data_IF_366168798516
#
_entry.id   IF_366168798516
#
_cell.length_a   1.000
_cell.length_b   1.000
_cell.length_c   1.000
_cell.angle_alpha   90.00
_cell.angle_beta   90.00
_cell.angle_gamma   90.00
#
_symmetry.space_group_name_H-M   'P 1'
#
loop_
_entity.id
_entity.type
_entity.pdbx_description
1 polymer ?
#
# COMPACT_ATOMS: atom_id res chain seq x y z
N UNK A 1 -46.68 -56.76 -29.79
CA UNK A 1 -46.00 -56.71 -28.11
C UNK A 1 -44.71 -56.49 -28.36
N UNK A 2 -43.53 -57.65 -28.57
CA UNK A 2 -42.75 -57.60 -28.01
C UNK A 2 -42.08 -56.61 -29.06
N UNK A 3 -41.95 -56.36 -29.94
CA UNK A 3 -41.60 -55.06 -30.93
C UNK A 3 -41.97 -54.08 -30.31
N UNK A 4 -42.73 -53.32 -29.87
CA UNK A 4 -43.14 -52.20 -29.70
C UNK A 4 -42.42 -52.07 -27.74
N UNK A 5 -42.04 -53.14 -27.25
CA UNK A 5 -41.32 -53.18 -25.93
C UNK A 5 -39.76 -52.70 -26.54
N UNK A 6 -39.24 -53.89 -27.72
CA UNK A 6 -37.83 -52.66 -28.02
C UNK A 6 -37.84 -52.03 -28.78
N UNK A 7 -38.74 -51.03 -29.40
CA UNK A 7 -38.61 -49.90 -30.02
C UNK A 7 -38.79 -48.46 -28.60
N UNK A 8 -39.20 -48.79 -27.89
CA UNK A 8 -39.41 -48.53 -26.37
C UNK A 8 -37.86 -48.60 -25.32
N UNK A 9 -37.24 -49.80 -25.12
CA UNK A 9 -36.35 -49.94 -24.79
C UNK A 9 -35.21 -49.04 -25.60
N UNK A 10 -35.16 -49.19 -27.19
CA UNK A 10 -34.29 -48.32 -27.67
C UNK A 10 -33.63 -46.91 -27.53
N UNK A 11 -35.31 -46.70 -27.75
CA UNK A 11 -35.81 -44.72 -27.42
C UNK A 11 -35.37 -44.94 -25.78
N UNK A 12 -35.61 -45.36 -25.16
CA UNK A 12 -35.34 -45.06 -23.43
C UNK A 12 -33.54 -45.04 -23.30
N UNK A 13 -32.66 -45.82 -24.00
CA UNK A 13 -31.66 -46.36 -24.25
C UNK A 13 -31.00 -44.78 -24.30
N UNK A 14 -31.38 -44.71 -25.56
CA UNK A 14 -30.79 -43.23 -26.24
C UNK A 14 -31.27 -41.62 -25.25
N UNK A 15 -32.27 -41.82 -24.69
CA UNK A 15 -32.76 -40.71 -24.46
C UNK A 15 -31.78 -40.72 -22.66
N UNK A 16 -31.55 -41.75 -22.09
CA UNK A 16 -30.91 -42.01 -21.20
C UNK A 16 -29.25 -41.77 -21.37
N UNK A 17 -29.08 -41.85 -22.52
CA UNK A 17 -27.12 -41.66 -22.84
C UNK A 17 -27.08 -40.01 -23.36
N UNK A 18 -28.38 -39.43 -24.02
CA UNK A 18 -28.37 -37.98 -23.62
C UNK A 18 -28.25 -37.17 -22.61
N UNK A 19 -29.38 -37.77 -21.80
CA UNK A 19 -29.55 -37.18 -20.32
C UNK A 19 -28.38 -37.03 -19.60
N UNK A 20 -27.38 -38.31 -19.43
CA UNK A 20 -26.04 -38.91 -19.27
C UNK A 20 -24.91 -38.07 -19.43
N UNK A 21 -24.79 -37.60 -20.90
CA UNK A 21 -23.94 -36.70 -21.34
C UNK A 21 -24.07 -35.30 -21.29
N UNK A 22 -25.68 -35.19 -20.60
CA UNK A 22 -25.94 -33.50 -20.33
C UNK A 22 -25.28 -33.82 -19.13
N UNK A 23 -25.62 -34.74 -17.89
CA UNK A 23 -25.10 -34.56 -16.82
C UNK A 23 -23.80 -34.57 -16.05
N UNK A 24 -23.05 -35.05 -17.35
CA UNK A 24 -21.75 -35.03 -17.01
C UNK A 24 -21.04 -33.71 -17.55
N UNK A 25 -21.27 -33.34 -18.47
CA UNK A 25 -21.46 -31.60 -18.97
C UNK A 25 -21.61 -30.77 -18.06
N UNK A 26 -22.85 -31.24 -17.20
CA UNK A 26 -23.24 -29.89 -15.84
C UNK A 26 -22.57 -30.10 -14.77
N UNK A 27 -22.25 -31.33 -14.52
CA UNK A 27 -21.10 -31.57 -13.34
C UNK A 27 -19.78 -31.19 -13.48
N UNK A 28 -18.78 -31.58 -15.12
CA UNK A 28 -18.02 -30.27 -15.05
C UNK A 28 -17.90 -28.75 -15.07
N UNK A 29 -18.74 -28.18 -15.28
CA UNK A 29 -19.19 -27.37 -14.99
C UNK A 29 -19.46 -26.80 -13.75
N UNK A 30 -20.13 -27.59 -13.14
CA UNK A 30 -20.42 -27.31 -11.10
C UNK A 30 -19.23 -27.43 -10.90
N UNK A 31 -17.99 -28.07 -10.75
CA UNK A 31 -17.15 -28.57 -10.85
C UNK A 31 -15.96 -27.31 -10.57
N UNK A 32 -15.90 -26.56 -12.25
CA UNK A 32 -15.42 -25.79 -12.13
C UNK A 32 -15.50 -24.59 -11.05
N UNK A 33 -17.05 -24.12 -11.51
CA UNK A 33 -17.79 -23.09 -10.29
C UNK A 33 -17.41 -23.02 -8.68
N UNK A 34 -17.62 -24.56 -8.45
CA UNK A 34 -17.84 -24.82 -6.86
C UNK A 34 -15.59 -24.34 -6.54
N UNK A 35 -14.93 -24.87 -7.54
CA UNK A 35 -13.93 -24.86 -7.70
C UNK A 35 -13.60 -22.63 -7.17
N UNK A 36 -13.89 -22.33 -8.42
CA UNK A 36 -13.73 -20.70 -8.55
C UNK A 36 -14.46 -20.34 -6.77
N UNK A 37 -15.88 -20.98 -6.84
CA UNK A 37 -16.08 -19.98 -5.50
C UNK A 37 -15.46 -20.44 -3.81
N UNK A 38 -15.02 -21.65 -3.98
CA UNK A 38 -14.24 -22.09 -3.05
C UNK A 38 -13.07 -21.12 -2.56
N UNK A 39 -12.19 -20.53 -3.03
CA UNK A 39 -11.44 -19.97 -3.67
C UNK A 39 -11.72 -18.59 -3.13
N UNK A 40 -12.75 -17.73 -4.24
CA UNK A 40 -13.13 -16.57 -3.98
C UNK A 40 -14.14 -15.74 -3.22
N UNK A 41 -15.12 -17.14 -3.33
CA UNK A 41 -16.73 -16.68 -2.77
C UNK A 41 -16.74 -16.70 -1.29
N UNK A 42 -17.22 -15.50 -0.82
CA UNK A 42 -17.38 -15.80 0.73
C UNK A 42 -18.73 -15.09 0.56
N UNK A 43 -19.89 -15.71 1.37
CA UNK A 43 -21.14 -14.76 1.28
C UNK A 43 -21.61 -13.28 1.81
N UNK A 44 -20.45 -13.05 2.24
CA UNK A 44 -20.09 -11.15 2.60
C UNK A 44 -19.19 -10.65 1.22
N UNK A 45 -18.60 -11.41 0.25
CA UNK A 45 -17.44 -10.86 -0.26
C UNK A 45 -16.15 -10.47 0.38
N UNK A 46 -15.62 -10.53 1.39
CA UNK A 46 -14.52 -10.13 2.36
C UNK A 46 -13.14 -10.91 1.94
N UNK A 47 -13.54 -12.39 0.94
CA UNK A 47 -12.54 -13.07 0.60
C UNK A 47 -11.95 -12.67 -0.60
N UNK A 48 -12.86 -12.37 -1.63
CA UNK A 48 -12.09 -11.16 -2.96
C UNK A 48 -11.83 -9.95 -2.54
N UNK A 49 -12.98 -9.51 -1.47
CA UNK A 49 -12.00 -7.93 -1.35
C UNK A 49 -10.29 -8.11 -0.25
N UNK A 50 -10.20 -8.73 0.12
CA UNK A 50 -8.92 -9.55 0.74
C UNK A 50 -8.18 -9.51 -0.22
N UNK A 51 -8.38 -10.34 -1.27
CA UNK A 51 -7.05 -10.85 -2.55
C UNK A 51 -6.68 -9.52 -3.14
N UNK A 52 -8.25 -8.89 -3.65
CA UNK A 52 -8.04 -7.32 -4.69
C UNK A 52 -7.51 -6.47 -3.55
N UNK A 53 -7.02 -6.42 -2.31
CA UNK A 53 -6.73 -5.43 -1.65
C UNK A 53 -5.42 -5.87 -1.66
N UNK A 54 -4.85 -7.03 -1.11
CA UNK A 54 -3.57 -7.62 -1.57
C UNK A 54 -2.75 -6.86 -2.03
N UNK A 55 -3.58 -6.71 -3.54
CA UNK A 55 -2.54 -6.76 -4.88
C UNK A 55 -2.39 -5.31 -4.63
N UNK A 56 -3.27 -4.24 -4.73
CA UNK A 56 -2.96 -3.04 -4.28
C UNK A 56 -1.77 -2.56 -3.43
N UNK A 57 -2.11 -3.56 -2.50
CA UNK A 57 -1.08 -2.99 -0.80
C UNK A 57 0.51 -3.62 -1.47
N UNK A 58 0.71 -4.61 -1.90
CA UNK A 58 1.71 -5.11 -2.83
C UNK A 58 2.33 -4.18 -3.99
N UNK A 59 1.39 -3.71 -4.52
CA UNK A 59 1.92 -2.15 -5.80
C UNK A 59 2.42 -1.07 -4.94
N UNK A 60 1.70 -0.93 -3.92
CA UNK A 60 2.02 0.34 -2.33
C UNK A 60 3.59 0.01 -2.23
N UNK A 61 3.98 -1.38 -1.82
CA UNK A 61 4.54 -1.63 -0.82
C UNK A 61 6.26 -1.79 -1.84
N UNK A 62 6.17 -2.07 -2.98
CA UNK A 62 6.87 -1.70 -4.31
C UNK A 62 7.33 -0.51 -4.31
N UNK A 63 6.73 0.50 -4.58
CA UNK A 63 6.50 1.80 -4.52
C UNK A 63 7.03 2.81 -3.05
N UNK A 64 6.46 1.58 -2.53
CA UNK A 64 7.22 2.60 -1.13
C UNK A 64 8.35 2.50 -0.79
N UNK A 65 9.01 1.11 -1.19
CA UNK A 65 10.63 0.48 -1.16
C UNK A 65 11.46 1.31 -2.09
N UNK A 66 11.05 2.03 -2.97
CA UNK A 66 11.71 2.58 -3.93
C UNK A 66 12.09 3.53 -3.01
N UNK A 67 10.97 4.26 -2.46
CA UNK A 67 11.63 5.43 -1.75
C UNK A 67 12.45 5.08 -0.59
N UNK A 68 11.92 4.06 0.51
CA UNK A 68 12.97 3.77 1.68
C UNK A 68 14.14 3.23 1.47
N UNK A 69 14.38 2.55 0.34
CA UNK A 69 15.83 2.20 -0.27
C UNK A 69 16.57 3.69 -0.25
N UNK A 70 15.77 5.14 -0.95
CA UNK A 70 16.47 6.13 -0.81
C UNK A 70 16.88 7.19 0.42
N UNK A 71 15.79 6.55 1.50
CA UNK A 71 16.44 7.11 3.09
C UNK A 71 17.22 5.80 3.24
N UNK A 72 17.39 4.46 3.47
CA UNK A 72 18.11 3.51 3.99
C UNK A 72 18.14 2.25 3.38
N UNK A 73 19.16 1.59 2.80
CA UNK A 73 19.17 0.36 2.22
C UNK A 73 18.48 -0.82 3.50
N UNK A 74 18.86 -0.57 4.38
CA UNK A 74 18.73 -1.53 5.89
C UNK A 74 17.53 -2.23 5.33
N UNK A 75 16.08 -1.55 5.25
CA UNK A 75 14.47 -2.00 5.42
C UNK A 75 13.86 -2.38 4.06
N UNK A 76 13.07 -3.22 4.50
CA UNK A 76 12.21 -3.66 2.94
C UNK A 76 11.01 -4.10 3.80
N UNK A 77 9.63 -3.42 3.08
CA UNK A 77 8.41 -3.64 3.42
C UNK A 77 7.71 -5.26 2.65
N UNK A 78 7.11 -5.74 3.11
CA UNK A 78 6.52 -7.08 2.55
C UNK A 78 5.17 -7.09 3.03
N UNK A 79 4.27 -7.15 2.54
CA UNK A 79 3.08 -8.27 2.23
C UNK A 79 2.72 -9.29 3.12
N UNK A 80 2.36 -9.45 4.26
CA UNK A 80 1.73 -11.16 4.77
C UNK A 80 1.14 -11.75 3.85
N UNK A 81 1.66 -12.98 3.15
CA UNK A 81 0.62 -13.91 2.29
C UNK A 81 -0.54 -13.62 2.98
N UNK A 82 -1.49 -13.14 1.87
CA UNK A 82 -3.63 -13.50 2.77
C UNK A 82 -3.37 -12.68 3.37
N UNK A 83 -3.32 -11.79 4.12
CA UNK A 83 -3.82 -10.48 4.74
C UNK A 83 -2.75 -9.17 4.39
N UNK A 84 -3.57 -8.25 4.98
CA UNK A 84 -3.16 -6.69 4.97
C UNK A 84 -2.09 -6.11 5.79
N UNK A 85 -1.47 -7.28 6.39
CA UNK A 85 -0.59 -7.20 7.54
C UNK A 85 0.61 -6.67 6.59
N UNK A 86 1.32 -5.61 6.96
CA UNK A 86 2.94 -4.89 6.62
C UNK A 86 3.21 -5.69 7.42
N UNK A 87 5.08 -6.09 7.09
CA UNK A 87 5.68 -6.95 7.72
C UNK A 87 7.33 -6.24 6.83
N UNK A 88 8.05 -6.09 8.00
CA UNK A 88 9.67 -5.89 7.52
C UNK A 88 10.58 -6.56 7.36
N UNK A 89 11.40 -6.36 6.49
CA UNK A 89 12.63 -7.53 6.30
C UNK A 89 13.71 -6.59 6.84
N UNK A 90 14.70 -6.96 7.45
CA UNK A 90 16.13 -6.63 7.63
C UNK A 90 17.08 -6.88 6.72
N UNK A 91 17.45 -6.32 5.74
CA UNK A 91 18.38 -7.05 5.05
C UNK A 91 19.63 -6.81 5.57
N UNK A 92 20.16 -6.23 6.75
CA UNK A 92 21.41 -6.60 7.31
C UNK A 92 21.30 -8.29 8.26
N UNK A 93 20.11 -7.94 8.95
CA UNK A 93 20.25 -9.23 9.72
C UNK A 93 19.37 -10.66 9.65
N UNK A 94 18.27 -10.19 8.07
CA UNK A 94 17.86 -11.05 8.17
C UNK A 94 16.46 -11.44 8.51
N UNK A 95 15.76 -11.67 8.25
CA UNK A 95 14.13 -12.02 8.82
C UNK A 95 13.16 -11.30 8.94
N UNK A 96 12.27 -11.70 8.77
CA UNK A 96 10.49 -10.26 9.03
C UNK A 96 10.88 -10.25 10.53
N UNK A 97 10.20 -9.01 10.49
CA UNK A 97 9.84 -8.66 11.64
C UNK A 97 8.16 -7.62 11.24
N UNK A 98 7.48 -7.34 12.62
CA UNK A 98 6.45 -6.83 12.90
C UNK A 98 7.28 -5.21 12.46
N UNK A 99 6.48 -4.10 11.74
CA UNK A 99 6.66 -2.62 11.83
C UNK A 99 6.94 -2.02 13.15
N UNK A 100 6.17 -3.09 14.40
CA UNK A 100 6.53 -2.48 15.77
C UNK A 100 7.51 -2.50 16.46
N UNK A 101 8.54 -3.42 15.80
CA UNK A 101 9.88 -3.08 16.35
C UNK A 101 10.53 -2.57 16.06
N UNK A 102 10.27 -1.63 15.20
CA UNK A 102 11.34 -0.42 14.40
C UNK A 102 10.93 0.92 15.71
N UNK A 103 12.21 1.07 15.63
CA UNK A 103 13.31 2.56 16.36
C UNK A 103 11.99 3.74 15.67
N UNK A 104 11.67 4.95 16.85
CA UNK A 104 11.61 5.95 16.65
C UNK A 104 11.55 6.40 15.02
N UNK A 105 13.35 6.48 14.35
CA UNK A 105 13.44 7.01 13.29
C UNK A 105 12.90 6.43 11.93
N UNK A 106 13.40 4.80 12.27
CA UNK A 106 12.80 3.73 11.39
C UNK A 106 11.32 3.95 10.97
N UNK A 107 10.64 3.94 12.52
CA UNK A 107 9.46 3.87 11.85
C UNK A 107 8.82 5.38 11.10
N UNK A 108 9.37 6.42 11.33
CA UNK A 108 9.14 7.54 10.57
C UNK A 108 9.60 7.51 9.16
N UNK A 109 10.63 6.87 8.90
CA UNK A 109 11.58 6.82 7.65
C UNK A 109 10.33 6.07 6.86
N UNK A 110 10.24 4.69 7.26
CA UNK A 110 8.14 3.73 6.62
C UNK A 110 7.42 4.43 6.51
N UNK A 111 6.60 5.16 7.23
CA UNK A 111 6.17 5.73 7.58
C UNK A 111 5.98 7.14 6.08
N UNK A 112 6.94 7.25 5.77
CA UNK A 112 7.12 8.72 4.91
C UNK A 112 7.17 8.10 3.52
N UNK A 113 8.08 6.81 3.58
CA UNK A 113 7.70 6.04 2.70
C UNK A 113 6.78 5.66 1.92
N UNK A 114 5.81 5.19 2.47
CA UNK A 114 4.55 5.03 2.40
C UNK A 114 3.55 5.98 2.41
N UNK A 115 3.54 7.36 2.42
CA UNK A 115 2.97 8.66 2.31
C UNK A 115 3.41 9.11 0.79
N UNK A 116 4.30 9.05 0.60
CA UNK A 116 4.94 9.36 -0.72
C UNK A 116 4.71 8.00 -1.57
N UNK A 117 4.89 7.04 -1.39
CA UNK A 117 4.45 6.06 -2.12
C UNK A 117 2.56 5.82 -2.36
N UNK A 118 2.15 6.45 -1.32
CA UNK A 118 0.51 6.70 -1.41
C UNK A 118 0.35 7.86 -2.42
N UNK A 119 0.56 9.05 -2.30
CA UNK A 119 0.67 10.22 -3.45
C UNK A 119 1.03 9.29 -4.35
N UNK A 120 2.15 8.90 -5.03
CA UNK A 120 2.30 8.63 -6.31
C UNK A 120 1.47 7.84 -6.96
N UNK A 121 0.95 6.73 -6.37
CA UNK A 121 0.20 5.80 -6.96
C UNK A 121 -1.25 6.55 -7.20
N UNK A 122 -1.69 7.72 -6.48
CA UNK A 122 -2.96 8.28 -6.50
C UNK A 122 -3.16 8.99 -8.15
N UNK A 123 -1.86 9.60 -8.31
CA UNK A 123 -1.07 10.38 -9.44
C UNK A 123 -2.00 10.01 -10.59
N UNK A 124 -2.39 9.24 -11.17
CA UNK A 124 -3.18 8.65 -12.14
C UNK A 124 -4.55 9.54 -12.21
N UNK A 125 -5.26 9.49 -11.54
CA UNK A 125 -6.66 9.82 -10.88
C UNK A 125 -6.47 11.54 -10.30
N UNK A 126 -5.79 11.67 -9.68
CA UNK A 126 -5.44 13.02 -8.70
C UNK A 126 -3.77 13.06 -8.80
N UNK A 127 -3.81 14.22 -9.11
CA UNK A 127 -2.29 14.75 -8.39
C UNK A 127 -2.04 15.15 -7.54
N UNK A 128 -1.04 15.04 -6.27
CA UNK A 128 -1.15 15.37 -5.10
C UNK A 128 0.04 16.43 -5.57
N UNK A 129 -0.35 17.44 -5.54
CA UNK A 129 0.96 18.57 -5.99
C UNK A 129 1.71 18.99 -4.59
N UNK A 130 1.15 19.12 -3.49
CA UNK A 130 1.60 19.64 -2.16
C UNK A 130 1.43 18.44 -0.90
N UNK A 131 2.73 18.12 -0.51
CA UNK A 131 2.25 17.55 0.89
C UNK A 131 3.25 17.87 2.27
N UNK A 132 2.23 18.00 3.08
CA UNK A 132 2.75 18.48 4.04
C UNK A 132 2.73 17.49 5.50
N UNK A 133 4.37 17.54 5.79
CA UNK A 133 4.53 16.74 6.73
C UNK A 133 4.92 17.44 8.44
N UNK A 134 3.92 16.44 9.04
CA UNK A 134 3.66 17.29 10.84
C UNK A 134 4.38 16.17 11.73
N UNK A 135 5.24 17.26 12.09
CA UNK A 135 6.17 16.19 12.94
C UNK A 135 7.44 15.36 12.33
N UNK A 136 8.10 14.45 13.39
CA UNK A 136 8.52 13.21 12.76
C UNK A 136 10.06 13.38 12.76
N UNK A 137 10.89 14.56 12.53
CA UNK A 137 11.91 14.45 12.23
C UNK A 137 13.08 14.64 13.65
N UNK A 138 12.70 14.47 14.61
CA UNK A 138 13.02 14.74 16.04
C UNK A 138 14.03 13.22 16.30
N UNK A 139 13.07 12.30 15.72
CA UNK A 139 13.84 10.82 15.89
C UNK A 139 14.79 10.81 15.17
N UNK A 140 15.13 11.15 14.05
CA UNK A 140 16.28 11.11 13.08
C UNK A 140 17.61 11.34 13.59
N UNK A 141 18.45 10.32 13.32
CA UNK A 141 20.18 10.75 13.47
C UNK A 141 20.22 11.81 11.85
N UNK A 142 20.94 12.70 12.59
CA UNK A 142 21.73 13.59 11.61
C UNK A 142 21.53 12.90 10.23
N UNK A 143 22.28 12.04 9.65
CA UNK A 143 22.91 11.13 7.98
C UNK A 143 21.20 10.84 8.17
N UNK A 144 20.39 10.72 8.66
CA UNK A 144 19.06 10.05 8.04
C UNK A 144 18.20 11.09 7.69
N UNK A 145 18.29 11.87 8.59
CA UNK A 145 17.90 13.47 8.13
C UNK A 145 18.18 13.91 6.99
N UNK A 146 19.55 13.80 6.94
CA UNK A 146 20.39 14.47 5.06
C UNK A 146 19.83 13.77 4.28
N UNK A 147 19.78 12.29 4.19
CA UNK A 147 19.00 11.44 3.19
C UNK A 147 17.40 11.30 2.69
N UNK A 148 16.91 11.70 3.93
CA UNK A 148 15.27 12.31 3.98
C UNK A 148 15.05 13.69 3.12
N UNK A 149 15.84 14.60 3.29
CA UNK A 149 15.48 16.10 3.01
C UNK A 149 16.41 15.92 1.74
N UNK A 150 17.61 15.22 0.90
CA UNK A 150 17.56 15.03 -0.51
C UNK A 150 16.96 14.75 -0.64
N UNK A 151 16.08 13.24 -0.31
CA UNK A 151 14.98 12.65 -1.26
C UNK A 151 13.54 13.18 -1.34
N UNK A 152 13.52 14.56 -0.51
CA UNK A 152 12.31 15.69 -0.38
C UNK A 152 12.51 16.25 -1.81
N UNK A 153 14.06 17.37 -1.54
CA UNK A 153 14.40 18.12 -2.72
C UNK A 153 14.42 17.51 -4.02
N UNK A 154 14.76 16.16 -4.33
CA UNK A 154 14.66 15.12 -5.34
C UNK A 154 13.28 15.09 -6.17
N UNK A 155 12.50 14.80 -5.25
CA UNK A 155 10.62 15.15 -5.87
C UNK A 155 10.02 16.23 -6.33
N UNK A 156 10.30 17.59 -5.69
CA UNK A 156 10.66 18.95 -5.80
C UNK A 156 10.80 18.61 -7.42
N UNK A 157 12.74 18.57 -7.51
CA UNK A 157 12.80 18.32 -8.86
C UNK A 157 12.21 17.83 -10.16
N UNK A 158 12.01 16.72 -9.93
CA UNK A 158 11.42 15.48 -10.71
C UNK A 158 10.16 16.08 -10.93
N UNK A 159 8.69 16.00 -10.14
CA UNK A 159 7.83 16.22 -10.33
C UNK A 159 7.01 17.53 -9.99
N UNK A 160 8.16 18.52 -9.84
CA UNK A 160 7.42 19.91 -9.10
C UNK A 160 6.60 19.81 -8.15
N UNK A 161 6.91 18.57 -7.20
CA UNK A 161 5.73 18.75 -5.85
C UNK A 161 6.44 19.37 -4.74
N UNK A 162 5.08 19.98 -4.03
CA UNK A 162 6.08 21.12 -3.10
C UNK A 162 5.85 20.40 -1.68
N UNK A 163 6.46 20.68 -0.90
CA UNK A 163 6.23 20.02 0.28
C UNK A 163 7.14 20.57 1.53
N UNK A 164 5.80 21.16 2.30
CA UNK A 164 5.86 22.37 3.44
C UNK A 164 6.09 20.81 4.78
N UNK A 165 7.24 21.30 5.72
CA UNK A 165 7.06 21.06 6.74
C UNK A 165 7.20 21.34 7.85
N UNK A 166 6.08 21.11 8.87
CA UNK A 166 6.20 21.65 10.03
C UNK A 166 6.94 20.85 11.08
N UNK A 167 7.93 21.37 11.86
CA UNK A 167 8.70 21.18 12.93
C UNK A 167 8.95 21.78 14.05
N UNK A 168 9.79 21.62 14.84
CA UNK A 168 10.04 22.44 15.92
C UNK A 168 12.09 22.18 16.26
N UNK A 169 12.29 20.86 14.79
CA UNK A 169 13.84 20.77 15.27
C UNK A 169 14.70 21.75 14.63
N UNK A 170 15.42 22.22 14.97
CA UNK A 170 16.61 23.33 14.67
C UNK A 170 17.35 23.12 13.84
N UNK A 171 17.53 21.81 13.59
CA UNK A 171 18.82 21.50 12.72
C UNK A 171 17.83 21.70 10.88
N UNK A 172 16.71 21.28 11.06
CA UNK A 172 16.12 21.62 9.51
C UNK A 172 15.77 23.10 9.05
N UNK A 173 16.08 24.16 10.11
CA UNK A 173 15.77 25.57 9.85
C UNK A 173 17.69 25.89 8.82
N UNK A 174 18.52 24.82 8.86
CA UNK A 174 19.59 25.48 7.95
C UNK A 174 19.63 24.53 6.64
N UNK A 175 18.52 23.84 6.59
CA UNK A 175 18.09 22.88 5.42
C UNK A 175 17.29 23.15 4.53
N UNK A 176 16.79 24.21 5.30
CA UNK A 176 15.20 24.69 4.21
C UNK A 176 15.35 25.97 3.75
N UNK A 177 15.17 26.31 2.52
CA UNK A 177 15.37 27.61 2.22
C UNK A 177 14.24 28.65 2.76
N UNK A 178 12.75 28.20 2.46
CA UNK A 178 11.88 29.33 2.99
C UNK A 178 11.48 28.70 4.06
N UNK A 179 10.97 29.52 5.20
CA UNK A 179 10.49 29.40 6.40
C UNK A 179 9.66 30.47 6.63
N UNK A 180 8.55 29.87 7.53
CA UNK A 180 7.62 30.43 7.72
C UNK A 180 7.67 30.09 9.60
N UNK A 181 8.09 31.49 10.18
CA UNK A 181 8.63 31.05 11.11
C UNK A 181 7.32 31.86 12.17
N UNK A 182 6.72 30.97 12.79
CA UNK A 182 5.65 31.27 14.04
C UNK A 182 6.18 31.52 15.41
N UNK A 183 6.24 33.33 15.73
CA UNK A 183 6.98 33.33 17.68
C UNK A 183 5.59 33.46 18.18
N UNK A 184 5.66 33.40 19.44
CA UNK A 184 4.56 34.00 20.34
C UNK A 184 5.44 35.80 20.76
N UNK A 185 4.38 36.26 20.94
CA UNK A 185 4.67 38.20 21.11
C UNK A 185 4.89 38.06 22.45
N UNK A 186 6.34 38.19 22.65
CA UNK A 186 6.71 38.73 23.97
C UNK A 186 6.24 39.71 24.79
N UNK A 187 5.12 40.63 24.53
CA UNK A 187 4.73 40.93 25.69
C UNK A 187 3.20 40.87 25.72
N UNK A 188 2.52 40.12 24.82
CA UNK A 188 1.17 39.40 24.81
C UNK A 188 1.29 37.80 24.45
N UNK A 189 1.01 37.23 25.66
CA UNK A 189 1.59 35.46 25.30
C UNK A 189 -0.08 35.32 24.87
N UNK A 190 -0.98 35.68 24.33
CA UNK A 190 -2.17 35.44 23.35
C UNK A 190 -1.94 35.72 22.07
N UNK A 191 -1.04 36.40 21.65
CA UNK A 191 -0.70 36.71 20.34
C UNK A 191 0.27 35.79 19.39
N UNK A 192 0.53 35.95 18.53
CA UNK A 192 1.66 34.98 18.12
C UNK A 192 1.91 36.10 16.62
N UNK A 193 2.78 36.41 15.99
CA UNK A 193 3.56 37.03 14.74
C UNK A 193 3.83 35.49 13.77
N UNK A 194 3.90 35.70 12.57
CA UNK A 194 4.14 35.06 11.69
C UNK A 194 5.00 36.33 10.90
N UNK A 195 6.43 35.11 10.67
CA UNK A 195 7.17 35.99 9.76
C UNK A 195 7.80 34.86 8.66
N UNK A 196 7.97 35.35 7.25
CA UNK A 196 8.70 34.76 6.11
C UNK A 196 9.64 34.96 5.89
N UNK A 197 10.69 34.39 6.33
CA UNK A 197 12.19 34.16 5.74
C UNK A 197 12.51 33.51 4.77
N UNK A 198 13.39 34.21 4.09
CA UNK A 198 14.06 33.25 2.68
C UNK A 198 15.53 33.99 2.87
N UNK A 199 16.66 33.09 2.43
CA UNK A 199 17.86 33.54 2.34
C UNK A 199 17.94 34.76 1.34
#
# INVERSE_FOLDING_TARGET
>A
MLHQQLEDDEKNIKEIGEKKAALEQAEAVYQQWDEFNRLLGSADGKTFRRIALSYILNELLNTANGYLHMFNDRYELEANPGTLIILVRDLQQGGLTSVNTLSGGESFMVSLALALALSSTTGKMFSVDTLFIDEGFGSLSENYLDNVMETLNRLYDMGGRRVGIISHVEMLKERVTTQIRVTRDPKNNTVSRVNVVSP
#
